data_IF_748195695443
#
_entry.id   IF_748195695443
#
_cell.length_a   1.000
_cell.length_b   1.000
_cell.length_c   1.000
_cell.angle_alpha   90.00
_cell.angle_beta   90.00
_cell.angle_gamma   90.00
#
_symmetry.space_group_name_H-M   'P 1'
#
loop_
_entity.id
_entity.type
_entity.pdbx_description
1 polymer ?
#
# COMPACT_ATOMS: atom_id res chain seq x y z
N UNK A 1 -35.01 -71.72 28.89
CA UNK A 1 -33.87 -71.91 29.39
C UNK A 1 -32.74 -70.57 30.26
N UNK A 2 -33.46 -69.76 30.87
CA UNK A 2 -32.50 -70.26 32.51
C UNK A 2 -31.00 -69.64 31.82
N UNK A 3 -30.66 -68.80 32.18
CA UNK A 3 -29.33 -68.38 33.53
C UNK A 3 -28.21 -68.64 32.65
N UNK A 4 -27.28 -67.74 32.84
CA UNK A 4 -26.49 -66.69 34.11
C UNK A 4 -25.45 -66.12 33.59
N UNK A 5 -25.03 -65.32 34.17
CA UNK A 5 -24.01 -64.46 35.23
C UNK A 5 -23.62 -63.23 35.07
N UNK A 6 -23.49 -63.07 36.13
CA UNK A 6 -22.68 -61.47 36.57
C UNK A 6 -21.38 -61.48 36.21
N UNK A 7 -20.27 -60.38 36.12
CA UNK A 7 -19.30 -60.35 37.08
C UNK A 7 -19.06 -58.31 37.35
N UNK A 8 -19.06 -58.01 38.70
CA UNK A 8 -18.98 -56.14 38.39
C UNK A 8 -17.10 -56.20 38.76
N UNK A 9 -16.96 -55.15 38.27
CA UNK A 9 -16.12 -54.30 38.61
C UNK A 9 -16.06 -52.56 38.49
N UNK A 10 -16.22 -52.39 39.54
CA UNK A 10 -16.34 -50.83 40.43
C UNK A 10 -14.42 -50.28 39.32
N UNK A 11 -14.56 -48.84 39.06
CA UNK A 11 -13.21 -48.05 39.40
C UNK A 11 -13.69 -46.61 38.96
N UNK A 12 -13.55 -45.80 39.52
CA UNK A 12 -13.13 -44.48 40.08
C UNK A 12 -12.93 -43.62 38.57
N UNK A 13 -13.47 -42.44 39.53
CA UNK A 13 -13.48 -40.98 38.83
C UNK A 13 -12.15 -40.37 38.23
N UNK A 14 -12.00 -39.77 37.21
CA UNK A 14 -10.65 -38.94 37.26
C UNK A 14 -11.10 -37.90 36.53
N UNK A 15 -11.57 -36.58 36.81
CA UNK A 15 -11.54 -35.29 35.94
C UNK A 15 -10.34 -34.98 35.32
N UNK A 16 -10.63 -34.84 34.68
CA UNK A 16 -9.07 -34.47 33.26
C UNK A 16 -9.72 -32.78 32.98
N UNK A 17 -9.46 -31.60 33.49
CA UNK A 17 -9.52 -30.28 33.20
C UNK A 17 -8.96 -30.35 31.93
N UNK A 18 -9.66 -30.29 31.37
CA UNK A 18 -9.62 -29.51 29.65
C UNK A 18 -9.57 -28.02 29.90
N UNK A 19 -7.73 -27.52 30.06
CA UNK A 19 -7.50 -26.24 29.70
C UNK A 19 -7.59 -25.81 27.85
N UNK A 20 -9.00 -24.56 28.13
CA UNK A 20 -8.66 -24.46 26.68
C UNK A 20 -7.97 -23.39 26.83
N UNK A 21 -6.87 -23.21 26.03
CA UNK A 21 -6.10 -22.19 25.92
C UNK A 21 -6.95 -21.25 24.94
N UNK A 22 -7.62 -20.39 25.09
CA UNK A 22 -7.63 -19.10 24.26
C UNK A 22 -6.70 -19.05 23.45
N UNK A 23 -7.16 -18.69 22.09
CA UNK A 23 -6.47 -18.10 20.54
C UNK A 23 -6.39 -16.48 21.25
N UNK A 24 -5.18 -16.27 21.64
CA UNK A 24 -4.86 -14.34 21.40
C UNK A 24 -4.73 -13.91 20.11
N UNK A 25 -5.64 -13.07 20.18
CA UNK A 25 -6.30 -12.11 19.02
C UNK A 25 -4.67 -11.55 18.42
N UNK A 26 -4.19 -11.57 17.90
CA UNK A 26 -3.13 -10.91 16.98
C UNK A 26 -4.28 -9.65 16.41
N UNK A 27 -4.00 -8.63 16.80
CA UNK A 27 -4.45 -7.44 16.19
C UNK A 27 -3.89 -7.46 14.38
N UNK A 28 -4.63 -7.99 14.14
CA UNK A 28 -3.75 -7.62 12.80
C UNK A 28 -4.14 -6.52 12.19
N UNK A 29 -3.12 -5.41 12.02
CA UNK A 29 -3.33 -4.01 11.28
C UNK A 29 -3.64 -4.73 9.93
N UNK A 30 -4.91 -4.13 9.85
CA UNK A 30 -5.11 -4.68 8.32
C UNK A 30 -4.62 -2.87 7.76
N UNK A 31 -4.21 -3.34 6.49
CA UNK A 31 -3.67 -2.23 6.08
C UNK A 31 -4.69 -1.03 5.27
N UNK A 32 -5.15 0.11 6.62
CA UNK A 32 -5.82 1.15 6.17
C UNK A 32 -5.71 1.52 4.69
N UNK A 33 -6.76 1.36 4.00
CA UNK A 33 -6.94 1.26 2.75
C UNK A 33 -7.93 3.08 3.04
N UNK A 34 -7.16 3.84 2.44
CA UNK A 34 -8.24 5.21 1.91
C UNK A 34 -8.72 4.78 0.86
N UNK A 35 -9.92 5.57 1.04
CA UNK A 35 -10.78 5.81 -0.04
C UNK A 35 -10.62 7.41 0.22
N UNK A 36 -10.38 8.00 -1.08
CA UNK A 36 -10.58 9.34 -1.33
C UNK A 36 -12.25 9.64 -1.49
N UNK A 37 -12.37 10.63 -0.89
CA UNK A 37 -13.74 11.17 -0.90
C UNK A 37 -13.18 11.68 -2.23
N UNK A 38 -14.02 11.51 -3.88
CA UNK A 38 -13.73 12.10 -4.85
C UNK A 38 -12.37 12.82 -5.65
N UNK A 39 -11.95 11.98 -6.47
CA UNK A 39 -10.35 12.44 -6.68
C UNK A 39 -10.19 14.25 -6.80
N UNK A 40 -10.08 14.84 -5.57
CA UNK A 40 -10.07 16.21 -5.89
C UNK A 40 -8.75 16.73 -6.17
N UNK A 41 -8.37 17.47 -7.01
CA UNK A 41 -7.44 17.89 -8.05
C UNK A 41 -6.50 18.27 -6.53
N UNK A 42 -5.27 18.14 -6.59
CA UNK A 42 -4.31 18.08 -5.42
C UNK A 42 -4.57 17.40 -3.73
N UNK A 43 -4.88 16.30 -4.28
CA UNK A 43 -5.11 15.26 -2.61
C UNK A 43 -4.02 14.90 -2.47
N UNK A 44 -3.22 15.76 -1.46
CA UNK A 44 -1.97 15.03 -0.67
C UNK A 44 -1.68 14.18 0.11
N UNK A 45 -0.95 12.89 -0.28
CA UNK A 45 -0.73 11.49 0.72
C UNK A 45 0.68 11.59 1.24
N UNK A 46 0.77 11.26 2.43
CA UNK A 46 2.18 11.24 3.13
C UNK A 46 2.22 10.29 4.18
N UNK A 47 3.59 9.16 3.90
CA UNK A 47 3.67 8.57 4.62
C UNK A 47 4.47 8.95 5.93
N UNK A 48 5.07 8.39 6.67
CA UNK A 48 5.94 8.98 8.30
C UNK A 48 6.47 7.21 8.83
N UNK A 49 7.46 7.65 9.91
CA UNK A 49 7.89 6.63 10.92
C UNK A 49 6.05 6.05 11.55
N UNK A 50 5.17 6.82 11.67
CA UNK A 50 4.03 6.08 12.39
C UNK A 50 2.93 5.91 11.36
N UNK A 51 2.98 6.13 10.02
CA UNK A 51 2.23 5.58 8.77
C UNK A 51 3.36 5.06 7.37
N UNK A 52 4.03 4.34 8.07
CA UNK A 52 4.97 3.76 6.74
C UNK A 52 4.54 2.90 5.44
N UNK A 53 3.30 3.46 5.42
CA UNK A 53 2.62 2.81 4.06
C UNK A 53 0.97 3.38 4.31
N UNK A 54 0.88 3.88 2.84
CA UNK A 54 -0.57 4.33 2.47
C UNK A 54 -0.54 3.52 1.01
N UNK A 55 -2.17 3.16 1.21
CA UNK A 55 -2.86 2.69 -0.11
C UNK A 55 -4.06 3.39 -0.55
N UNK A 56 -4.24 4.00 -1.80
CA UNK A 56 -4.92 5.08 -2.48
C UNK A 56 -5.32 4.37 -3.51
N UNK A 57 -6.38 3.98 -3.42
CA UNK A 57 -7.41 3.66 -5.14
C UNK A 57 -8.57 4.83 -5.08
N UNK A 58 -8.29 5.36 -6.43
CA UNK A 58 -9.04 6.10 -6.96
C UNK A 58 -10.55 5.93 -7.26
N UNK A 59 -11.54 6.51 -7.57
CA UNK A 59 -12.74 6.48 -8.20
C UNK A 59 -12.44 5.29 -9.42
N UNK A 60 -13.94 5.23 -9.98
CA UNK A 60 -13.85 4.52 -11.19
C UNK A 60 -14.14 5.25 -11.98
N UNK A 61 -13.47 5.87 -13.41
CA UNK A 61 -13.66 6.40 -14.31
C UNK A 61 -13.50 5.79 -15.75
N UNK A 62 -14.48 6.45 -16.61
CA UNK A 62 -14.33 6.14 -17.94
C UNK A 62 -13.97 6.63 -18.71
N UNK A 63 -12.31 5.88 -19.34
CA UNK A 63 -11.11 6.82 -20.02
C UNK A 63 -11.02 6.14 -20.90
N UNK A 64 -10.58 6.89 -21.93
CA UNK A 64 -9.68 6.27 -22.87
C UNK A 64 -8.06 6.28 -23.03
N UNK A 65 -7.38 5.94 -24.32
CA UNK A 65 -5.99 5.83 -24.67
C UNK A 65 -5.43 7.57 -24.10
N UNK A 66 -6.51 8.34 -24.52
CA UNK A 66 -6.10 9.85 -24.73
C UNK A 66 -6.20 10.46 -23.41
N UNK A 67 -6.94 10.00 -22.44
CA UNK A 67 -6.61 10.22 -20.93
C UNK A 67 -5.75 9.82 -20.21
N UNK A 68 -4.97 10.84 -18.64
CA UNK A 68 -4.15 10.29 -18.65
C UNK A 68 -4.50 10.58 -16.84
N UNK A 69 -3.93 9.91 -15.79
CA UNK A 69 -4.44 9.78 -14.21
C UNK A 69 -2.45 10.68 -14.22
N UNK A 70 -2.84 12.16 -13.91
CA UNK A 70 -1.73 13.14 -13.27
C UNK A 70 -1.35 12.79 -11.87
N UNK A 71 0.11 12.61 -11.64
CA UNK A 71 0.19 12.75 -10.43
C UNK A 71 1.66 13.44 -9.95
N UNK A 72 2.21 13.92 -9.09
CA UNK A 72 3.18 14.27 -8.39
C UNK A 72 3.79 13.54 -7.43
N UNK A 73 4.75 13.17 -7.14
CA UNK A 73 5.63 12.65 -5.88
C UNK A 73 6.64 12.98 -5.45
N UNK A 74 6.98 13.09 -3.98
CA UNK A 74 8.42 13.57 -3.83
C UNK A 74 8.53 12.58 -2.73
N UNK A 75 9.52 11.55 -2.93
CA UNK A 75 10.31 10.05 -2.11
C UNK A 75 11.48 10.97 -2.00
N UNK A 76 11.69 11.38 -0.26
CA UNK A 76 12.58 11.69 0.85
C UNK A 76 13.72 10.85 1.36
N UNK A 77 12.98 9.64 1.36
CA UNK A 77 14.01 9.03 2.60
C UNK A 77 13.93 7.39 1.21
N UNK A 78 16.02 7.04 0.79
CA UNK A 78 15.97 5.74 0.80
C UNK A 78 15.30 5.00 0.96
N UNK A 79 14.73 3.33 -0.09
CA UNK A 79 13.94 2.70 -0.01
C UNK A 79 12.24 2.74 0.21
N UNK A 80 11.85 3.80 0.29
CA UNK A 80 10.86 4.49 -0.34
C UNK A 80 10.04 4.10 -1.65
N UNK A 81 9.23 3.19 -1.78
CA UNK A 81 8.80 3.07 -3.23
C UNK A 81 6.66 3.68 -3.50
N UNK A 82 6.68 4.53 -4.56
CA UNK A 82 5.84 4.40 -4.96
C UNK A 82 5.48 2.93 -6.23
N UNK A 83 3.84 2.57 -6.00
CA UNK A 83 3.60 1.30 -6.79
C UNK A 83 2.37 2.33 -7.18
N UNK A 84 2.22 2.10 -8.57
CA UNK A 84 1.12 2.69 -9.04
C UNK A 84 0.17 1.75 -10.08
N UNK A 85 -0.89 1.79 -10.13
CA UNK A 85 -1.53 0.45 -10.97
C UNK A 85 -2.75 0.98 -11.53
N UNK A 86 -2.53 1.04 -12.74
CA UNK A 86 -3.62 1.05 -13.35
C UNK A 86 -4.21 -0.28 -13.82
N UNK A 87 -5.90 -0.22 -13.21
CA UNK A 87 -6.84 -1.66 -13.52
C UNK A 87 -8.03 -1.37 -14.63
N UNK A 88 -7.87 -2.54 -15.51
CA UNK A 88 -9.14 -1.99 -16.26
C UNK A 88 -10.60 -3.41 -15.52
N UNK A 89 -11.71 -2.18 -15.15
CA UNK A 89 -12.51 -3.12 -13.98
C UNK A 89 -13.14 -3.66 -14.85
N UNK A 90 -13.95 -3.65 -16.46
CA UNK A 90 -14.57 -4.61 -17.49
C UNK A 90 -13.95 -6.16 -16.91
N UNK A 91 -15.06 -6.81 -17.71
CA UNK A 91 -15.02 -8.31 -17.73
C UNK A 91 -13.47 -8.79 -17.65
N UNK A 92 -13.27 -9.63 -17.63
CA UNK A 92 -11.57 -9.71 -17.50
C UNK A 92 -10.48 -9.31 -17.66
N UNK A 93 -10.82 -7.91 -17.13
CA UNK A 93 -9.91 -6.96 -16.44
C UNK A 93 -8.34 -7.26 -16.03
N UNK A 94 -7.57 -6.35 -16.37
CA UNK A 94 -6.30 -6.89 -16.01
C UNK A 94 -5.53 -5.46 -14.96
N UNK A 95 -4.63 -5.80 -13.87
CA UNK A 95 -4.08 -4.65 -13.75
C UNK A 95 -2.80 -4.52 -14.03
N UNK A 96 -2.14 -3.71 -14.74
CA UNK A 96 -0.94 -2.96 -14.78
C UNK A 96 -0.13 -2.34 -13.83
N UNK A 97 1.50 -2.61 -13.28
CA UNK A 97 2.09 -2.20 -12.45
C UNK A 97 3.22 -1.18 -12.97
N UNK A 98 3.31 0.13 -12.84
CA UNK A 98 4.20 0.95 -12.56
C UNK A 98 4.98 1.09 -11.55
N UNK A 99 6.33 1.19 -11.27
CA UNK A 99 7.28 0.97 -10.14
C UNK A 99 8.20 2.19 -10.12
N UNK A 100 7.62 3.13 -9.36
CA UNK A 100 8.45 4.56 -8.48
C UNK A 100 9.41 4.46 -7.56
N UNK A 101 10.88 4.50 -7.74
CA UNK A 101 11.61 4.69 -7.10
C UNK A 101 12.51 6.08 -6.85
N UNK A 102 13.12 6.58 -5.76
CA UNK A 102 13.59 7.72 -5.22
C UNK A 102 14.52 8.05 -5.91
N UNK A 103 14.02 9.16 -7.09
CA UNK A 103 15.09 10.18 -7.19
C UNK A 103 15.65 10.88 -6.36
N UNK A 104 16.97 11.04 -6.55
CA UNK A 104 17.93 11.94 -5.50
C UNK A 104 17.81 13.46 -5.65
N UNK A 105 16.79 13.75 -4.96
CA UNK A 105 16.21 14.69 -4.47
C UNK A 105 15.26 16.07 -5.05
N UNK A 106 14.30 15.06 -5.78
CA UNK A 106 14.02 15.95 -6.87
C UNK A 106 12.33 15.39 -7.14
N UNK A 107 11.45 16.23 -7.08
CA UNK A 107 10.17 16.04 -7.34
C UNK A 107 9.72 15.33 -8.33
N UNK A 108 9.11 13.75 -8.91
CA UNK A 108 8.91 13.57 -9.97
C UNK A 108 7.26 14.05 -10.54
N UNK A 109 7.32 14.50 -11.37
CA UNK A 109 5.96 14.16 -12.16
C UNK A 109 5.58 13.07 -13.33
N UNK A 110 4.27 12.31 -12.82
CA UNK A 110 4.53 10.81 -13.99
C UNK A 110 2.54 11.00 -13.96
N UNK A 111 2.75 10.01 -15.15
CA UNK A 111 0.98 9.63 -15.04
C UNK A 111 0.75 8.18 -15.09
N UNK A 112 -0.22 7.68 -15.35
CA UNK A 112 -0.86 6.78 -15.70
C UNK A 112 -2.01 6.95 -16.72
N UNK A 113 -1.78 5.86 -18.34
CA UNK A 113 -2.27 5.80 -19.16
C UNK A 113 -3.24 4.58 -19.56
N UNK A 114 -4.60 4.55 -19.45
CA UNK A 114 -4.88 3.54 -20.12
C UNK A 114 -4.76 2.84 -21.43
N UNK A 115 -4.31 1.93 -21.85
CA UNK A 115 -3.83 0.84 -22.64
C UNK A 115 -4.99 0.38 -23.80
N UNK A 116 -5.85 1.03 -23.23
CA UNK A 116 -7.63 0.29 -24.47
C UNK A 116 -7.45 1.31 -25.16
N UNK A 117 -7.96 1.50 -26.50
CA UNK A 117 -8.07 2.85 -27.55
C UNK A 117 -9.55 3.00 -27.22
N UNK A 118 -10.81 2.31 -26.88
CA UNK A 118 -11.81 2.39 -26.77
C UNK A 118 -12.07 2.73 -25.32
N UNK A 119 -13.27 3.86 -25.21
CA UNK A 119 -13.62 4.14 -23.73
C UNK A 119 -13.63 2.67 -22.71
N UNK A 120 -13.29 2.76 -21.98
CA UNK A 120 -13.81 1.74 -20.89
C UNK A 120 -13.43 2.27 -19.30
N UNK A 121 -13.84 1.39 -18.60
CA UNK A 121 -13.55 1.60 -16.60
C UNK A 121 -12.22 1.17 -16.39
N UNK A 122 -11.81 2.25 -15.90
CA UNK A 122 -10.50 1.99 -15.11
C UNK A 122 -10.84 2.42 -13.97
N UNK A 123 -10.09 1.41 -13.08
CA UNK A 123 -9.34 2.31 -11.30
C UNK A 123 -8.23 2.42 -11.00
N UNK A 124 -7.76 3.50 -10.63
CA UNK A 124 -6.37 3.18 -10.82
C UNK A 124 -5.82 3.02 -8.27
N UNK A 125 -4.65 2.75 -8.52
CA UNK A 125 -4.36 2.10 -7.19
C UNK A 125 -2.85 2.48 -7.10
N UNK A 126 -2.53 3.55 -5.39
CA UNK A 126 -1.35 3.94 -5.42
C UNK A 126 -1.15 3.28 -4.16
N UNK A 127 0.05 2.51 -4.25
CA UNK A 127 0.90 2.27 -3.01
C UNK A 127 1.94 2.99 -2.39
N UNK A 128 2.60 3.74 -1.75
CA UNK A 128 3.42 4.16 -0.93
C UNK A 128 3.74 3.67 0.04
N UNK A 129 5.18 3.16 -0.10
CA UNK A 129 5.48 1.99 1.11
C UNK A 129 7.06 2.63 1.58
N UNK A 130 7.40 2.68 2.91
CA UNK A 130 8.94 2.70 3.00
C UNK A 130 8.78 1.34 3.64
N UNK A 131 9.81 0.58 2.83
CA UNK A 131 10.45 -0.74 3.11
C UNK A 131 12.07 -1.16 3.80
N UNK A 132 12.29 -0.47 4.91
CA UNK A 132 13.41 -0.83 5.35
C UNK A 132 14.06 -2.13 4.93
N UNK A 133 15.24 -2.26 5.18
CA UNK A 133 15.66 -3.57 4.69
C UNK A 133 15.83 -4.23 6.61
N UNK A 134 15.74 -5.67 6.15
CA UNK A 134 15.88 -6.64 7.27
C UNK A 134 17.16 -7.03 7.47
N UNK A 135 17.72 -6.26 8.45
CA UNK A 135 19.20 -6.49 8.88
C UNK A 135 19.14 -7.99 9.95
N UNK A 136 20.31 -8.60 9.36
CA UNK A 136 20.23 -9.96 10.09
C UNK A 136 21.55 -9.67 11.10
N UNK A 137 22.10 -8.85 11.49
CA UNK A 137 22.95 -8.50 12.68
C UNK A 137 22.74 -7.78 13.99
N UNK A 138 23.25 -8.45 15.10
CA UNK A 138 22.73 -8.14 16.40
C UNK A 138 23.00 -6.64 16.49
N UNK A 139 24.28 -6.27 15.80
CA UNK A 139 24.41 -4.83 16.07
C UNK A 139 23.62 -3.75 15.28
N UNK A 140 22.96 -4.22 14.17
CA UNK A 140 22.11 -3.37 13.48
C UNK A 140 21.24 -3.14 14.28
N UNK A 141 20.76 -4.23 14.99
CA UNK A 141 19.51 -4.47 15.93
C UNK A 141 19.48 -3.14 17.02
N UNK A 142 20.43 -2.82 17.97
CA UNK A 142 20.71 -2.13 18.83
C UNK A 142 20.75 -0.42 18.42
N UNK A 143 21.55 -0.31 17.32
CA UNK A 143 21.86 0.95 16.68
C UNK A 143 20.45 1.04 16.14
N UNK A 144 19.47 0.90 15.93
CA UNK A 144 17.63 0.78 15.78
C UNK A 144 16.84 1.53 16.87
N UNK A 145 16.93 0.71 17.88
CA UNK A 145 16.72 0.79 19.27
C UNK A 145 17.23 2.09 19.51
N UNK A 146 18.53 2.36 19.76
CA UNK A 146 18.53 3.82 19.96
C UNK A 146 18.22 5.23 19.07
N UNK A 147 18.27 4.49 17.24
CA UNK A 147 17.65 5.52 16.70
C UNK A 147 15.95 5.56 16.89
N UNK A 148 15.16 4.53 17.15
CA UNK A 148 13.46 4.32 17.10
C UNK A 148 13.62 5.79 18.48
N UNK A 149 13.99 5.78 19.30
CA UNK A 149 13.98 6.16 20.53
C UNK A 149 14.32 8.17 20.33
N UNK A 150 15.18 8.51 19.50
CA UNK A 150 15.52 9.49 18.78
C UNK A 150 14.46 9.79 17.87
N UNK A 151 13.71 9.25 16.81
CA UNK A 151 13.48 9.17 15.58
C UNK A 151 12.16 9.12 16.22
N UNK A 152 11.44 8.56 17.40
CA UNK A 152 10.08 9.03 17.66
C UNK A 152 9.06 10.07 17.75
N UNK A 153 9.98 10.88 17.91
CA UNK A 153 9.32 12.50 17.39
C UNK A 153 9.57 12.99 16.20
N UNK A 154 10.12 12.09 15.41
CA UNK A 154 10.32 12.96 14.18
C UNK A 154 8.82 12.75 12.92
N UNK A 155 8.69 13.71 12.64
CA UNK A 155 6.91 14.39 11.90
C UNK A 155 7.39 14.50 10.56
N UNK A 156 8.60 14.19 10.29
CA UNK A 156 9.14 14.44 8.64
C UNK A 156 8.43 13.56 7.65
N UNK A 157 8.09 13.59 6.52
CA UNK A 157 7.47 13.04 5.81
C UNK A 157 8.44 11.56 5.00
N UNK A 158 8.73 10.90 5.32
CA UNK A 158 9.48 10.03 4.23
C UNK A 158 9.46 9.53 2.33
N UNK A 159 8.25 10.59 1.92
CA UNK A 159 7.77 10.74 0.92
C UNK A 159 5.83 11.07 0.82
N UNK A 160 5.42 11.81 -0.15
CA UNK A 160 4.55 12.28 -0.88
C UNK A 160 3.85 11.91 -1.85
N UNK A 161 2.94 11.60 -2.14
CA UNK A 161 2.22 11.59 -3.64
C UNK A 161 1.08 12.90 -3.37
N UNK A 162 1.01 13.08 -4.84
CA UNK A 162 -0.41 14.45 -4.64
C UNK A 162 -0.97 13.84 -6.14
N UNK A 163 -2.07 13.59 -5.98
CA UNK A 163 -3.13 13.01 -7.53
C UNK A 163 -3.87 14.66 -7.61
N UNK A 164 -3.63 14.61 -8.82
CA UNK A 164 -4.62 15.84 -9.70
C UNK A 164 -5.88 15.60 -10.40
N UNK A 165 -6.10 14.41 -10.71
CA UNK A 165 -7.20 14.30 -11.30
C UNK A 165 -6.93 13.51 -12.74
N UNK A 166 -7.82 13.28 -13.33
CA UNK A 166 -7.86 13.34 -15.24
C UNK A 166 -7.30 14.29 -15.76
N UNK A 167 -6.39 14.16 -16.35
CA UNK A 167 -5.85 15.37 -17.38
C UNK A 167 -5.79 14.60 -19.30
N UNK A 168 -5.66 15.66 -20.06
CA UNK A 168 -5.31 15.05 -21.58
C UNK A 168 -3.83 14.50 -21.61
N UNK A 169 -3.53 13.39 -22.22
CA UNK A 169 -2.02 12.87 -22.09
C UNK A 169 -1.49 13.89 -22.33
N UNK A 170 -1.43 14.76 -23.04
CA UNK A 170 -0.66 15.96 -23.96
C UNK A 170 -0.42 16.81 -23.14
N UNK A 171 -1.07 17.09 -21.97
CA UNK A 171 -0.71 18.86 -21.10
C UNK A 171 -0.41 17.74 -19.57
N UNK A 172 -0.12 16.59 -19.26
CA UNK A 172 0.38 16.14 -18.06
C UNK A 172 1.76 16.66 -18.15
N UNK A 173 1.89 16.67 -16.96
CA UNK A 173 3.16 17.44 -16.34
C UNK A 173 3.84 18.84 -16.52
N UNK A 174 3.01 19.79 -17.49
CA UNK A 174 3.70 20.45 -18.15
C UNK A 174 4.52 20.50 -18.95
N UNK A 175 4.64 20.85 -20.24
CA UNK A 175 5.97 20.68 -20.68
C UNK A 175 6.50 22.52 -20.41
N UNK A 176 6.83 22.60 -19.25
CA UNK A 176 7.43 23.90 -19.33
C UNK A 176 9.09 23.98 -19.75
N UNK A 177 9.07 24.71 -20.50
CA UNK A 177 10.54 24.35 -21.58
C UNK A 177 10.73 23.20 -22.55
N UNK A 178 10.09 23.87 -24.06
CA UNK A 178 11.16 23.31 -24.80
C UNK A 178 11.47 24.57 -25.91
N UNK A 179 11.69 26.03 -25.25
CA UNK A 179 11.97 26.84 -25.45
C UNK A 179 13.01 27.58 -25.05
N UNK A 180 13.51 27.06 -24.25
CA UNK A 180 15.17 27.31 -23.80
C UNK A 180 16.51 26.34 -24.00
N UNK A 181 16.45 26.11 -25.33
CA UNK A 181 18.40 25.05 -25.80
C UNK A 181 18.36 25.95 -27.04
N UNK A 182 19.01 27.32 -27.25
CA UNK A 182 20.25 27.57 -28.22
C UNK A 182 21.02 26.29 -28.77
N UNK A 183 20.93 26.26 -29.56
CA UNK A 183 21.76 25.92 -30.40
C UNK A 183 21.56 25.84 -32.08
#
# INVERSE_FOLDING_TARGET
MLTSSTLAAFCCAALSSLSIAAPTSVPQSSPFVQHPDHMNNGTLYSISAFSPKVFVRTDEFELNYKSCVQFSYKLMKEKVRLRAYACLLSEGGFCTLDKFAFPKHKEGCAYLRPWLFPFDRYSFYFVLEYRPRKYRSIRDKRHRRILRRNEQSSTTPYGDLELYGIVPCEKVCGKKEANNRTS
#
